data_IF_646704396275
#
_entry.id   IF_646704396275
#
_cell.length_a   1.000
_cell.length_b   1.000
_cell.length_c   1.000
_cell.angle_alpha   90.00
_cell.angle_beta   90.00
_cell.angle_gamma   90.00
#
_symmetry.space_group_name_H-M   'P 1'
#
loop_
_entity.id
_entity.type
_entity.pdbx_description
1 polymer ?
#
# COMPACT_ATOMS: atom_id res chain seq x y z
N UNK A 1 17.94 10.77 -12.98
CA UNK A 1 19.31 11.08 -12.22
C UNK A 1 19.73 11.97 -11.92
N UNK A 2 20.37 13.10 -10.99
CA UNK A 2 21.18 14.18 -11.69
C UNK A 2 22.28 13.72 -11.00
N UNK A 3 23.13 14.87 -11.56
CA UNK A 3 24.85 14.27 -10.42
C UNK A 3 25.47 15.64 -10.06
N UNK A 4 25.91 15.71 -8.79
CA UNK A 4 26.77 16.94 -7.87
C UNK A 4 27.17 17.93 -8.90
N UNK A 5 27.95 17.28 -10.13
CA UNK A 5 28.41 18.04 -10.74
C UNK A 5 27.85 18.76 -12.10
N UNK A 6 26.97 18.31 -12.29
CA UNK A 6 25.55 18.87 -13.19
C UNK A 6 25.68 20.42 -12.17
N UNK A 7 25.15 20.02 -11.09
CA UNK A 7 24.51 20.61 -9.88
C UNK A 7 25.27 21.99 -9.55
N UNK A 8 26.74 21.53 -9.45
CA UNK A 8 27.70 22.91 -9.04
C UNK A 8 27.97 23.54 -10.63
N UNK A 9 28.20 23.03 -11.37
CA UNK A 9 28.07 23.80 -12.68
C UNK A 9 26.62 24.40 -13.35
N UNK A 10 25.71 24.30 -12.56
CA UNK A 10 24.73 25.43 -12.58
C UNK A 10 23.89 25.36 -14.14
N UNK A 11 24.27 23.81 -14.24
CA UNK A 11 23.37 23.62 -15.72
C UNK A 11 21.94 23.21 -15.30
N UNK A 12 21.80 22.79 -14.01
CA UNK A 12 20.18 22.45 -13.55
C UNK A 12 19.56 24.13 -12.98
N UNK A 13 20.00 24.99 -13.51
CA UNK A 13 18.97 26.42 -13.13
C UNK A 13 17.58 26.34 -13.60
N UNK A 14 16.71 26.50 -13.21
CA UNK A 14 15.41 26.63 -13.52
C UNK A 14 14.40 25.00 -13.21
N UNK A 15 15.20 24.28 -12.95
CA UNK A 15 14.97 22.66 -12.69
C UNK A 15 13.74 22.89 -11.82
N UNK A 16 12.66 22.10 -11.90
CA UNK A 16 11.56 21.68 -10.81
C UNK A 16 11.99 20.45 -9.97
N UNK A 17 13.00 19.66 -10.36
CA UNK A 17 12.99 18.23 -10.09
C UNK A 17 14.43 18.13 -9.78
N UNK A 18 14.80 17.68 -8.71
CA UNK A 18 16.08 17.65 -8.38
C UNK A 18 16.30 15.66 -7.79
N UNK A 19 16.83 15.10 -8.38
CA UNK A 19 17.03 13.65 -7.63
C UNK A 19 18.86 13.51 -7.98
N UNK A 20 18.85 13.45 -6.61
CA UNK A 20 20.53 13.35 -6.19
C UNK A 20 20.83 12.12 -5.50
N UNK A 21 21.40 10.98 -5.86
CA UNK A 21 21.98 10.14 -4.98
C UNK A 21 23.47 9.58 -5.22
N UNK A 22 24.64 10.13 -4.55
CA UNK A 22 25.79 10.22 -5.02
C UNK A 22 26.64 10.22 -3.78
N UNK A 23 26.37 9.56 -2.48
CA UNK A 23 26.41 9.38 -1.55
C UNK A 23 26.85 10.79 -0.73
N UNK A 24 25.80 11.82 -0.84
CA UNK A 24 25.66 12.80 0.06
C UNK A 24 26.14 12.91 1.54
N UNK A 25 27.56 13.43 2.23
CA UNK A 25 27.52 13.46 3.60
C UNK A 25 26.85 14.64 4.17
N UNK A 26 26.71 15.96 3.78
CA UNK A 26 25.84 17.28 3.89
C UNK A 26 25.07 17.62 2.62
N UNK A 27 24.12 18.50 3.12
CA UNK A 27 22.99 19.27 1.85
C UNK A 27 24.09 20.10 1.44
N UNK A 28 24.22 19.75 -0.40
CA UNK A 28 24.75 20.60 -1.38
C UNK A 28 24.10 21.80 -1.46
N UNK A 29 24.93 23.21 -0.39
CA UNK A 29 24.51 24.43 -0.69
C UNK A 29 23.76 25.33 -2.07
N UNK A 30 24.20 24.33 -2.92
CA UNK A 30 23.93 24.77 -4.47
C UNK A 30 22.54 24.18 -4.75
N UNK A 31 21.86 23.59 -3.94
CA UNK A 31 20.14 23.28 -4.19
C UNK A 31 20.24 24.51 -4.19
N UNK A 32 20.17 25.47 -3.43
CA UNK A 32 19.42 26.78 -2.74
C UNK A 32 19.85 28.04 -4.24
N UNK A 33 20.43 27.96 -5.27
CA UNK A 33 20.48 28.30 -6.35
C UNK A 33 19.05 28.03 -7.29
N UNK A 34 18.40 26.59 -6.80
CA UNK A 34 16.83 26.17 -7.69
C UNK A 34 16.00 26.46 -7.03
N UNK A 35 16.45 27.99 -5.92
CA UNK A 35 14.96 28.43 -4.78
C UNK A 35 13.94 28.98 -5.41
N UNK A 36 14.24 29.62 -6.55
CA UNK A 36 13.39 30.04 -7.42
C UNK A 36 11.99 28.89 -8.20
N UNK A 37 12.77 28.03 -8.87
CA UNK A 37 12.01 26.64 -9.69
C UNK A 37 11.82 25.37 -8.61
N UNK A 38 12.54 25.04 -7.71
CA UNK A 38 12.45 23.38 -7.32
C UNK A 38 11.12 23.37 -6.26
N UNK A 39 10.40 22.41 -7.04
CA UNK A 39 9.14 21.77 -6.34
C UNK A 39 9.45 20.44 -6.04
N UNK A 40 9.94 19.30 -6.26
CA UNK A 40 10.46 18.14 -6.08
C UNK A 40 12.24 18.11 -5.79
N UNK A 41 12.65 17.59 -4.13
CA UNK A 41 13.52 17.75 -4.22
C UNK A 41 13.51 15.75 -3.69
N UNK A 42 14.31 15.41 -4.38
CA UNK A 42 15.12 13.84 -3.75
C UNK A 42 16.53 13.33 -3.74
N UNK A 43 17.16 13.02 -2.53
CA UNK A 43 17.92 13.12 -1.52
C UNK A 43 18.19 11.47 -1.04
N UNK A 44 17.18 10.44 -1.45
CA UNK A 44 17.18 9.13 -0.83
C UNK A 44 18.25 8.73 -1.77
N UNK A 45 19.02 7.56 -0.43
CA UNK A 45 20.06 7.06 -1.11
C UNK A 45 21.58 7.39 -0.97
N UNK A 46 21.18 8.21 0.07
CA UNK A 46 22.91 9.09 0.69
C UNK A 46 23.11 8.73 1.57
N UNK A 47 24.16 9.48 2.79
CA UNK A 47 24.06 9.49 3.96
C UNK A 47 24.23 10.49 4.91
N UNK A 48 22.79 11.57 4.36
CA UNK A 48 22.75 12.93 4.78
C UNK A 48 21.99 12.39 6.93
N UNK A 49 22.63 13.34 7.51
CA UNK A 49 22.28 13.17 9.03
C UNK A 49 21.30 14.42 9.61
N UNK A 50 21.19 15.51 8.66
CA UNK A 50 20.94 16.87 8.80
C UNK A 50 20.24 17.36 8.02
N UNK A 51 19.46 18.44 7.42
CA UNK A 51 18.87 19.61 6.72
C UNK A 51 19.25 20.74 7.11
N UNK A 52 19.24 21.77 6.34
CA UNK A 52 20.01 23.12 7.17
C UNK A 52 18.90 23.54 7.40
N UNK A 53 18.78 24.48 8.39
CA UNK A 53 17.81 25.08 9.18
C UNK A 53 16.92 25.95 8.28
N UNK A 54 17.60 26.67 7.16
CA UNK A 54 16.89 27.73 6.02
C UNK A 54 16.30 26.86 5.13
N UNK A 55 16.81 25.80 4.74
CA UNK A 55 15.77 24.61 3.85
C UNK A 55 14.71 25.86 3.28
N UNK A 56 13.63 26.23 4.26
CA UNK A 56 12.31 27.25 3.72
C UNK A 56 12.57 28.23 2.72
N UNK A 57 14.01 28.15 2.88
CA UNK A 57 14.14 28.83 1.48
C UNK A 57 14.06 28.64 -0.36
N UNK A 58 13.86 27.31 -0.23
CA UNK A 58 13.01 26.73 -1.36
C UNK A 58 11.80 26.81 -0.93
N UNK A 59 11.22 28.26 -1.70
CA UNK A 59 9.41 28.34 -1.23
C UNK A 59 8.90 27.82 -2.36
N UNK A 60 9.31 27.17 -3.44
CA UNK A 60 8.56 26.43 -4.21
C UNK A 60 8.17 25.02 -3.72
N UNK A 61 9.21 24.68 -2.75
CA UNK A 61 9.59 22.85 -2.31
C UNK A 61 7.72 22.64 -1.96
N UNK A 62 7.47 21.33 -2.84
CA UNK A 62 6.25 20.58 -1.85
C UNK A 62 6.70 19.27 -2.26
N UNK A 63 7.46 19.07 -2.45
CA UNK A 63 7.69 17.06 -2.37
C UNK A 63 9.63 16.98 -1.70
N UNK A 64 9.38 16.83 -0.81
CA UNK A 64 11.12 16.43 -0.08
C UNK A 64 10.92 14.24 0.16
N UNK A 65 12.11 13.76 -0.44
CA UNK A 65 12.29 12.37 -0.13
C UNK A 65 13.81 12.46 0.36
N UNK A 66 14.00 11.75 1.04
CA UNK A 66 15.15 11.58 1.92
C UNK A 66 15.53 10.40 2.75
N UNK A 67 14.34 9.42 2.22
CA UNK A 67 14.59 7.89 2.30
C UNK A 67 16.19 7.13 2.43
N UNK A 68 16.42 6.14 2.95
CA UNK A 68 17.95 5.44 3.30
C UNK A 68 18.95 6.67 3.32
N UNK A 69 18.60 6.88 4.42
CA UNK A 69 19.97 8.40 5.05
C UNK A 69 19.87 7.70 6.03
N UNK A 70 20.70 8.67 7.08
CA UNK A 70 21.31 8.36 8.34
C UNK A 70 20.56 9.41 9.77
N UNK A 71 19.29 9.85 9.24
CA UNK A 71 18.41 10.99 9.99
C UNK A 71 18.14 9.84 11.39
N UNK A 72 18.57 10.65 12.60
CA UNK A 72 17.95 10.24 13.92
C UNK A 72 16.81 11.02 14.07
N UNK A 73 16.28 11.94 13.90
CA UNK A 73 15.24 12.72 14.26
C UNK A 73 14.54 12.77 12.58
N UNK A 74 13.29 13.87 12.62
CA UNK A 74 12.57 14.17 11.41
C UNK A 74 12.94 15.84 11.59
N UNK A 75 13.65 16.50 10.92
CA UNK A 75 14.58 17.96 11.35
C UNK A 75 13.00 18.63 11.27
N UNK A 76 13.30 19.73 11.91
CA UNK A 76 12.00 20.75 12.61
C UNK A 76 12.00 22.12 11.16
N UNK A 77 12.78 22.26 10.50
CA UNK A 77 13.09 23.20 9.09
C UNK A 77 12.08 22.75 8.21
N UNK A 78 11.40 21.85 7.98
CA UNK A 78 10.60 20.98 7.25
C UNK A 78 9.06 22.09 7.61
N UNK A 79 8.72 22.04 8.85
CA UNK A 79 7.65 22.58 8.96
C UNK A 79 7.57 24.25 9.33
N UNK A 80 8.61 24.91 8.42
CA UNK A 80 8.82 25.98 7.80
C UNK A 80 8.71 26.34 6.30
N UNK A 81 8.47 24.82 5.70
CA UNK A 81 8.44 25.07 4.55
C UNK A 81 6.89 24.95 3.89
N UNK A 82 6.18 26.49 3.65
CA UNK A 82 4.72 26.66 3.47
C UNK A 82 4.34 25.72 2.46
N UNK A 83 4.94 25.45 1.43
CA UNK A 83 4.35 24.51 0.44
C UNK A 83 4.55 22.92 0.52
N UNK A 84 5.25 22.81 1.55
CA UNK A 84 5.97 21.25 1.81
C UNK A 84 4.25 20.56 2.34
N UNK A 85 4.03 19.36 1.22
CA UNK A 85 2.98 18.83 1.27
C UNK A 85 3.39 17.25 1.49
N UNK A 86 4.52 16.92 0.76
CA UNK A 86 5.01 15.17 0.44
C UNK A 86 6.13 15.37 1.30
N UNK A 87 6.25 14.51 2.32
CA UNK A 87 7.01 13.83 3.05
C UNK A 87 7.72 12.60 3.16
N UNK A 88 8.79 11.89 2.91
CA UNK A 88 9.59 10.46 2.96
C UNK A 88 10.82 10.53 3.26
N UNK A 89 11.00 9.86 4.74
CA UNK A 89 12.00 9.73 5.65
C UNK A 89 12.00 7.92 5.41
N UNK A 90 11.57 6.99 4.67
CA UNK A 90 11.71 5.69 4.84
C UNK A 90 13.15 5.21 5.33
N UNK A 91 13.35 4.16 5.93
CA UNK A 91 14.61 3.40 5.88
C UNK A 91 15.43 4.42 6.43
N UNK A 92 15.78 5.10 7.68
CA UNK A 92 16.44 5.72 8.56
C UNK A 92 16.38 5.33 9.69
N UNK A 93 17.16 6.44 10.92
CA UNK A 93 17.21 5.61 12.35
C UNK A 93 16.18 6.54 12.97
N UNK A 94 15.03 7.44 12.66
CA UNK A 94 14.23 8.40 13.15
C UNK A 94 14.14 8.09 14.66
N UNK A 95 14.08 8.48 15.82
CA UNK A 95 13.58 7.94 17.04
C UNK A 95 12.43 9.18 17.20
N UNK A 96 12.82 10.09 16.78
CA UNK A 96 11.85 11.53 17.65
C UNK A 96 11.40 12.36 15.83
N UNK A 97 10.06 12.89 16.39
CA UNK A 97 9.52 13.30 15.68
C UNK A 97 8.75 14.93 16.31
N UNK A 98 9.15 15.84 16.32
CA UNK A 98 9.12 17.02 16.91
C UNK A 98 7.88 17.43 15.91
N UNK A 99 7.57 17.82 17.14
CA UNK A 99 5.93 19.02 16.31
C UNK A 99 6.01 20.00 15.14
N UNK A 100 7.85 20.72 15.51
CA UNK A 100 7.79 21.81 14.57
C UNK A 100 8.36 20.83 12.96
N UNK A 101 8.81 20.23 13.15
CA UNK A 101 8.73 19.26 12.07
C UNK A 101 7.88 19.20 10.93
N UNK A 102 6.69 19.19 11.12
CA UNK A 102 4.97 18.66 10.38
C UNK A 102 4.57 19.97 9.70
N UNK A 103 4.83 20.57 8.53
CA UNK A 103 4.17 21.67 7.73
C UNK A 103 2.76 22.10 7.66
N UNK A 104 2.14 23.00 8.18
CA UNK A 104 0.46 23.17 7.58
C UNK A 104 0.00 22.27 6.72
N UNK A 105 0.27 22.43 5.25
CA UNK A 105 0.15 21.79 4.06
C UNK A 105 0.36 20.41 3.77
N UNK A 106 0.89 19.68 5.25
CA UNK A 106 0.92 18.03 4.97
C UNK A 106 0.12 17.19 4.91
N UNK A 107 0.21 16.23 3.29
CA UNK A 107 -0.50 15.47 2.58
C UNK A 107 0.03 14.01 3.13
N UNK A 108 1.45 14.11 2.78
CA UNK A 108 1.98 12.50 2.95
C UNK A 108 2.92 12.66 3.97
N UNK A 109 2.90 11.54 4.72
CA UNK A 109 4.28 11.48 6.17
C UNK A 109 4.56 10.37 5.75
N UNK A 110 5.78 9.52 5.07
CA UNK A 110 6.78 8.44 4.69
C UNK A 110 7.38 8.10 5.83
N UNK A 111 7.11 7.61 6.83
CA UNK A 111 8.29 7.31 8.05
C UNK A 111 8.91 5.95 7.95
N UNK A 112 8.12 5.39 7.17
CA UNK A 112 8.14 3.65 7.03
C UNK A 112 9.58 3.20 7.55
N UNK A 113 10.00 2.07 8.58
CA UNK A 113 11.14 1.14 8.50
C UNK A 113 12.33 2.47 9.65
N UNK A 114 11.45 2.63 10.86
CA UNK A 114 12.54 4.16 11.38
C UNK A 114 12.12 3.44 13.15
N UNK A 115 12.54 3.87 14.11
CA UNK A 115 12.88 3.67 15.54
C UNK A 115 12.19 4.43 16.10
N UNK A 116 10.46 5.04 15.58
CA UNK A 116 9.45 6.03 16.04
C UNK A 116 8.91 5.07 17.59
N UNK A 117 8.87 6.00 18.46
CA UNK A 117 8.35 5.37 19.70
C UNK A 117 6.60 5.71 19.52
N UNK A 118 6.94 7.32 19.85
CA UNK A 118 5.35 8.15 19.50
C UNK A 118 5.31 8.88 18.57
N UNK A 119 4.30 9.62 18.32
CA UNK A 119 3.99 10.81 17.63
C UNK A 119 3.57 11.89 18.28
N UNK A 120 3.93 13.33 17.93
CA UNK A 120 2.94 14.26 18.23
C UNK A 120 1.96 14.65 18.27
N UNK A 121 1.39 14.93 19.15
CA UNK A 121 -0.23 15.50 18.92
C UNK A 121 -0.60 16.45 18.16
N UNK A 122 0.17 17.18 17.46
CA UNK A 122 0.23 18.45 17.00
C UNK A 122 -0.42 17.34 15.35
N UNK A 123 -0.26 16.34 15.14
CA UNK A 123 -0.32 15.57 13.57
C UNK A 123 -1.41 15.57 13.27
N UNK A 124 -2.55 15.46 14.43
CA UNK A 124 -4.00 15.67 14.35
C UNK A 124 -4.63 16.98 14.09
N UNK A 125 -3.68 18.24 14.01
CA UNK A 125 -3.95 19.71 13.27
C UNK A 125 -3.65 19.63 11.90
N UNK A 126 -3.24 18.02 11.21
CA UNK A 126 -2.89 18.42 9.71
C UNK A 126 -3.90 18.29 9.08
N UNK A 127 -4.84 18.97 8.48
CA UNK A 127 -6.35 18.38 7.82
C UNK A 127 -6.56 18.17 6.85
N UNK A 128 -5.31 18.24 5.85
CA UNK A 128 -5.12 17.56 4.42
C UNK A 128 -4.66 16.48 4.51
N UNK A 129 -3.76 15.59 5.52
CA UNK A 129 -3.40 14.54 6.09
C UNK A 129 -4.12 13.31 5.09
N UNK A 130 -3.48 12.69 4.33
CA UNK A 130 -4.20 11.58 3.40
C UNK A 130 -3.75 10.32 3.65
N UNK A 131 -2.43 10.04 3.67
CA UNK A 131 -1.57 9.29 3.24
C UNK A 131 -0.33 9.05 4.99
N UNK A 132 -0.33 8.50 5.69
CA UNK A 132 0.34 7.59 6.63
C UNK A 132 1.28 6.76 6.51
N UNK A 133 2.43 6.86 6.53
CA UNK A 133 3.14 4.89 6.44
C UNK A 133 4.25 5.52 7.64
N UNK A 134 3.69 4.41 8.45
CA UNK A 134 4.64 4.53 9.73
C UNK A 134 4.79 2.79 9.76
N UNK A 135 4.84 1.92 8.59
CA UNK A 135 5.06 0.26 9.14
C UNK A 135 6.68 -0.08 9.64
N UNK A 136 6.94 -0.81 10.53
CA UNK A 136 8.80 -1.03 10.75
C UNK A 136 8.99 0.01 11.85
N UNK A 137 7.89 0.07 13.26
CA UNK A 137 8.58 1.37 13.68
C UNK A 137 8.52 0.55 15.29
N UNK A 138 8.01 1.12 16.52
CA UNK A 138 8.40 0.70 17.62
C UNK A 138 7.02 1.13 18.59
N UNK A 139 5.79 1.56 17.98
CA UNK A 139 4.79 2.77 18.01
C UNK A 139 3.90 1.81 18.86
N UNK A 140 3.57 2.18 20.07
CA UNK A 140 2.49 1.16 21.08
C UNK A 140 1.07 1.98 20.32
N UNK A 141 0.97 3.02 20.56
CA UNK A 141 -0.41 3.73 20.23
C UNK A 141 0.03 5.28 18.93
N UNK A 142 -1.20 5.41 18.73
CA UNK A 142 -1.29 6.37 17.94
C UNK A 142 -2.00 7.51 18.67
N UNK A 143 -1.34 9.13 18.39
CA UNK A 143 -2.28 10.29 19.28
C UNK A 143 -3.66 10.28 18.70
N UNK A 144 -4.22 10.98 20.12
CA UNK A 144 -5.88 10.48 19.89
C UNK A 144 -6.28 11.81 19.09
N UNK A 145 -5.68 13.16 18.92
CA UNK A 145 -6.00 14.12 17.64
C UNK A 145 -5.59 13.70 16.27
N UNK A 146 -5.31 12.74 16.16
CA UNK A 146 -5.31 12.02 14.50
C UNK A 146 -6.77 12.16 13.78
N UNK A 147 -7.86 11.88 15.55
CA UNK A 147 -9.28 11.75 14.91
C UNK A 147 -9.76 12.79 14.29
N UNK A 148 -9.12 14.06 13.80
CA UNK A 148 -9.57 15.14 13.49
C UNK A 148 -8.91 14.80 11.80
N UNK A 149 -8.12 14.48 11.89
CA UNK A 149 -7.67 14.10 10.31
C UNK A 149 -8.62 13.26 9.57
N UNK A 150 -9.78 13.96 9.33
CA UNK A 150 -11.27 13.03 7.67
C UNK A 150 -10.75 13.00 7.04
N UNK A 151 -9.59 13.02 6.65
CA UNK A 151 -9.20 13.31 4.80
C UNK A 151 -8.30 11.92 4.93
N UNK A 152 -7.86 11.27 5.94
CA UNK A 152 -6.96 10.46 6.03
C UNK A 152 -7.50 8.74 5.66
N UNK A 153 -6.55 8.75 4.26
CA UNK A 153 -7.35 7.37 3.51
C UNK A 153 -6.53 6.29 3.96
N UNK A 154 -5.43 7.03 3.87
CA UNK A 154 -4.34 5.27 4.17
C UNK A 154 -3.26 5.50 4.98
N UNK A 155 -3.34 4.65 5.51
CA UNK A 155 -2.68 3.80 7.03
C UNK A 155 -1.94 2.88 7.06
N UNK A 156 -0.52 2.88 7.19
CA UNK A 156 0.12 1.35 7.59
C UNK A 156 1.19 1.56 8.54
N UNK A 157 0.60 0.87 9.57
CA UNK A 157 1.33 0.71 10.79
C UNK A 157 1.43 -0.70 11.07
N UNK A 158 2.09 -1.55 9.93
CA UNK A 158 2.51 -2.56 10.61
C UNK A 158 3.35 -3.14 10.72
N UNK A 159 3.56 -4.18 11.53
CA UNK A 159 5.49 -4.38 12.50
C UNK A 159 5.62 -3.11 13.09
N UNK A 160 5.04 -2.85 14.37
CA UNK A 160 4.63 -2.16 15.11
C UNK A 160 4.90 -2.85 17.01
N UNK A 161 4.14 -2.10 17.84
CA UNK A 161 3.55 -2.82 19.23
C UNK A 161 2.38 -2.59 19.57
N UNK A 162 1.27 -2.09 18.80
CA UNK A 162 0.15 -2.01 18.69
C UNK A 162 -0.61 -3.50 19.70
N UNK A 163 -1.09 -3.11 20.80
CA UNK A 163 -1.72 -4.47 21.40
C UNK A 163 -3.26 -3.80 21.31
N UNK A 164 -4.34 -2.62 20.96
CA UNK A 164 -5.20 -2.63 20.04
C UNK A 164 -5.28 -1.30 19.30
N UNK A 165 -6.35 -1.91 18.55
CA UNK A 165 -6.28 -0.40 17.59
C UNK A 165 -7.18 0.44 18.61
N UNK A 166 -7.13 2.26 18.23
CA UNK A 166 -7.70 2.88 18.55
C UNK A 166 -9.40 3.12 18.32
N UNK A 167 -10.44 3.35 18.92
CA UNK A 167 -11.77 3.19 18.43
C UNK A 167 -11.66 4.42 17.14
N UNK A 168 -11.05 5.64 17.57
CA UNK A 168 -11.59 6.47 16.22
C UNK A 168 -10.95 6.29 14.58
N UNK A 169 -9.81 5.38 14.72
CA UNK A 169 -9.44 5.42 14.11
C UNK A 169 -10.42 4.25 12.38
N UNK A 170 -11.23 3.40 13.73
CA UNK A 170 -12.70 2.38 12.85
C UNK A 170 -13.42 3.24 12.77
N UNK A 171 -13.15 4.60 12.96
CA UNK A 171 -14.73 5.75 12.24
C UNK A 171 -14.33 6.60 11.85
N UNK A 172 -12.75 6.74 10.84
CA UNK A 172 -12.66 7.66 10.22
C UNK A 172 -13.15 7.44 9.12
N UNK A 173 -13.86 8.53 8.18
CA UNK A 173 -15.08 8.31 7.39
C UNK A 173 -14.46 8.30 6.28
N UNK A 174 -13.36 8.77 5.84
CA UNK A 174 -12.18 8.69 4.80
C UNK A 174 -10.98 7.28 4.45
N UNK A 175 -10.85 6.80 5.66
CA UNK A 175 -10.17 5.84 5.86
C UNK A 175 -10.42 4.44 5.20
N UNK A 176 -9.65 3.87 3.93
CA UNK A 176 -9.63 3.29 3.18
C UNK A 176 -9.09 1.56 2.94
N UNK A 177 -7.47 2.03 3.42
CA UNK A 177 -6.32 1.26 3.18
C UNK A 177 -6.04 1.34 4.69
N UNK A 178 -5.74 0.42 5.43
CA UNK A 178 -4.94 -0.30 6.63
C UNK A 178 -4.50 -1.55 6.64
N UNK A 179 -3.18 -1.26 6.90
CA UNK A 179 -2.22 -2.52 7.46
C UNK A 179 -1.59 -2.16 8.95
N UNK A 180 -1.91 -3.38 9.35
CA UNK A 180 -1.58 -3.38 10.98
C UNK A 180 -1.33 -5.16 11.12
N UNK A 181 -0.79 -5.73 10.10
CA UNK A 181 -0.12 -7.16 10.24
C UNK A 181 1.22 -7.22 11.19
N UNK A 182 1.99 -7.91 11.80
CA UNK A 182 2.87 -8.38 12.31
C UNK A 182 2.28 -7.24 13.82
N UNK A 183 1.58 -6.90 14.44
CA UNK A 183 1.40 -6.41 15.44
C UNK A 183 0.80 -7.35 16.69
N UNK A 184 1.10 -7.04 18.31
CA UNK A 184 0.52 -8.07 19.02
C UNK A 184 -1.13 -7.63 18.86
N UNK A 185 -1.55 -6.76 18.38
CA UNK A 185 -3.34 -6.97 18.18
C UNK A 185 -3.89 -8.28 17.39
N UNK A 186 -3.14 -8.19 16.66
CA UNK A 186 -3.18 -9.48 15.13
C UNK A 186 -2.74 -10.96 16.05
N UNK A 187 -2.04 -11.30 16.91
CA UNK A 187 -1.75 -12.38 17.18
C UNK A 187 -2.68 -12.60 18.52
N UNK A 188 -3.49 -11.77 19.03
CA UNK A 188 -4.60 -12.12 19.18
C UNK A 188 -5.88 -13.60 18.84
N UNK A 189 -5.43 -13.56 17.51
CA UNK A 189 -6.10 -14.03 16.76
C UNK A 189 -5.45 -15.55 15.88
N UNK A 190 -6.18 -17.07 16.59
CA UNK A 190 -5.14 -17.70 16.21
C UNK A 190 -5.96 -17.79 14.72
N UNK A 191 -4.33 -17.62 14.01
CA UNK A 191 -4.30 -17.77 12.69
C UNK A 191 -3.90 -19.75 13.04
N UNK A 192 -4.61 -20.60 12.33
CA UNK A 192 -4.66 -22.01 12.55
C UNK A 192 -3.76 -21.89 11.08
N UNK A 193 -2.07 -22.75 11.32
CA UNK A 193 -1.68 -23.15 10.66
C UNK A 193 -2.30 -24.24 9.99
N UNK A 194 -2.43 -24.03 8.44
CA UNK A 194 -3.16 -24.45 7.54
C UNK A 194 -2.50 -25.73 7.00
N UNK A 195 -3.02 -27.00 7.51
CA UNK A 195 -2.13 -27.99 7.39
C UNK A 195 -2.12 -28.91 5.90
N UNK A 196 -2.63 -28.38 5.20
CA UNK A 196 -3.12 -28.45 3.70
C UNK A 196 -2.01 -27.80 2.77
N UNK A 197 -1.18 -26.99 3.31
CA UNK A 197 -0.55 -26.63 2.30
C UNK A 197 0.24 -27.17 2.15
N UNK A 198 1.05 -27.71 0.61
CA UNK A 198 1.75 -28.44 0.67
C UNK A 198 3.38 -27.84 0.68
N UNK A 199 4.11 -28.55 1.42
CA UNK A 199 5.66 -28.65 1.38
C UNK A 199 6.20 -28.69 0.03
N UNK A 200 6.77 -27.95 -0.57
CA UNK A 200 7.90 -28.30 -1.89
C UNK A 200 9.16 -28.13 -1.75
N UNK A 201 9.60 -29.34 -1.72
CA UNK A 201 11.15 -29.23 -1.76
C UNK A 201 11.45 -28.29 -3.00
N UNK A 202 12.84 -27.17 -2.82
CA UNK A 202 13.82 -26.77 -3.36
C UNK A 202 14.11 -27.23 -4.30
N UNK A 203 14.83 -28.35 -4.66
CA UNK A 203 15.56 -29.16 -5.34
C UNK A 203 14.83 -29.78 -6.63
N UNK A 204 13.13 -29.89 -6.62
CA UNK A 204 11.85 -29.96 -7.19
C UNK A 204 11.69 -28.84 -8.66
N UNK A 205 12.39 -27.58 -7.97
CA UNK A 205 12.17 -26.37 -8.68
C UNK A 205 13.25 -26.38 -9.53
N UNK A 206 13.17 -26.40 -11.07
CA UNK A 206 13.99 -25.68 -12.10
C UNK A 206 13.47 -24.17 -12.29
N UNK A 207 14.23 -23.36 -11.52
CA UNK A 207 13.58 -21.33 -11.95
C UNK A 207 14.11 -21.58 -13.81
N UNK A 208 13.65 -20.48 -13.83
CA UNK A 208 13.90 -19.91 -15.02
C UNK A 208 13.77 -18.56 -15.22
N UNK A 209 13.08 -17.48 -15.97
CA UNK A 209 13.29 -16.31 -16.46
C UNK A 209 12.55 -15.27 -14.99
N UNK A 210 12.84 -14.25 -14.78
CA UNK A 210 12.13 -13.47 -13.71
C UNK A 210 10.98 -12.73 -14.71
N UNK A 211 9.89 -12.60 -13.98
CA UNK A 211 8.95 -12.39 -14.45
C UNK A 211 8.31 -10.97 -13.70
N UNK A 212 8.75 -11.05 -12.23
CA UNK A 212 8.50 -9.53 -11.84
C UNK A 212 9.10 -9.48 -10.60
N UNK A 213 9.84 -8.19 -9.93
CA UNK A 213 10.60 -7.87 -9.07
C UNK A 213 9.67 -6.67 -8.22
N UNK A 214 9.44 -6.66 -6.61
CA UNK A 214 9.03 -6.07 -6.12
C UNK A 214 9.64 -5.60 -5.15
N UNK A 215 8.93 -4.79 -4.22
CA UNK A 215 9.70 -4.59 -2.91
C UNK A 215 9.65 -5.90 -2.38
N UNK A 216 8.66 -6.73 -1.69
CA UNK A 216 8.62 -7.81 -1.05
C UNK A 216 9.33 -8.90 -2.07
N UNK A 217 9.62 -8.71 -3.02
CA UNK A 217 10.19 -10.19 -3.47
C UNK A 217 10.29 -10.17 -5.02
N UNK A 218 11.33 -11.30 -5.87
CA UNK A 218 11.49 -11.97 -7.03
C UNK A 218 10.34 -12.54 -7.18
N UNK A 219 9.32 -12.73 -8.36
CA UNK A 219 8.82 -13.79 -9.22
C UNK A 219 9.33 -14.34 -10.18
N UNK A 220 9.36 -15.59 -9.73
CA UNK A 220 10.24 -16.19 -11.28
C UNK A 220 9.72 -17.51 -11.45
N UNK A 221 9.83 -17.52 -13.00
CA UNK A 221 9.12 -18.66 -13.52
C UNK A 221 9.69 -19.96 -13.50
N UNK A 222 9.40 -21.30 -12.93
CA UNK A 222 10.10 -22.22 -12.56
C UNK A 222 9.07 -23.43 -12.85
N UNK A 223 9.74 -24.38 -13.29
CA UNK A 223 8.98 -26.07 -13.84
C UNK A 223 9.07 -26.54 -12.41
N UNK A 224 7.88 -27.14 -11.91
CA UNK A 224 7.77 -27.81 -10.86
C UNK A 224 8.17 -29.36 -11.68
N UNK A 225 9.11 -29.88 -11.37
CA UNK A 225 9.46 -31.08 -12.13
C UNK A 225 8.93 -32.34 -11.75
N UNK A 226 8.52 -32.84 -10.43
CA UNK A 226 7.75 -34.10 -10.15
C UNK A 226 6.89 -34.30 -11.21
N UNK A 227 5.82 -32.98 -11.46
CA UNK A 227 4.31 -33.09 -12.16
C UNK A 227 4.90 -32.57 -13.47
N UNK A 228 6.09 -31.91 -13.79
CA UNK A 228 6.17 -31.32 -15.20
C UNK A 228 5.24 -29.79 -15.38
N UNK A 229 4.95 -29.20 -14.24
CA UNK A 229 4.15 -28.60 -14.32
C UNK A 229 4.89 -27.12 -14.54
N UNK A 230 4.48 -25.83 -15.42
CA UNK A 230 4.94 -24.53 -15.15
C UNK A 230 4.06 -24.20 -14.03
N UNK A 231 5.15 -22.91 -13.48
CA UNK A 231 4.72 -22.21 -11.88
C UNK A 231 5.26 -20.97 -11.76
N UNK A 232 5.07 -20.01 -11.17
CA UNK A 232 5.58 -18.95 -10.90
C UNK A 232 6.16 -19.49 -8.79
N UNK A 233 7.50 -18.39 -8.98
CA UNK A 233 7.82 -18.65 -7.60
C UNK A 233 8.49 -17.60 -6.98
N UNK A 234 7.47 -17.09 -6.19
CA UNK A 234 7.66 -16.19 -5.25
C UNK A 234 8.60 -16.23 -4.05
N UNK A 235 9.87 -15.46 -4.71
CA UNK A 235 10.97 -15.35 -3.58
C UNK A 235 10.62 -14.15 -2.83
N UNK A 236 10.71 -14.00 -1.32
CA UNK A 236 10.51 -13.15 -0.61
C UNK A 236 11.96 -12.75 -0.10
N UNK A 237 12.20 -11.51 0.25
CA UNK A 237 13.17 -10.17 0.41
C UNK A 237 12.57 -9.98 2.02
N UNK A 238 14.29 -10.16 2.82
CA UNK A 238 13.93 -10.66 4.46
C UNK A 238 13.83 -8.94 4.73
N UNK A 239 13.35 -8.24 4.61
CA UNK A 239 13.23 -6.79 4.62
C UNK A 239 12.24 -6.28 5.01
N UNK A 240 11.70 -5.20 6.00
CA UNK A 240 10.09 -4.67 6.00
C UNK A 240 10.42 -3.93 4.91
N UNK A 241 9.09 -4.45 3.84
CA UNK A 241 7.91 -2.82 2.95
C UNK A 241 7.16 -1.82 3.57
N UNK A 242 7.23 -1.13 2.87
CA UNK A 242 6.05 0.00 2.77
C UNK A 242 4.52 -0.58 3.52
N UNK A 243 4.22 -1.93 3.48
CA UNK A 243 3.04 -2.58 3.80
C UNK A 243 3.36 -3.62 4.85
N UNK A 244 4.66 -3.98 5.18
CA UNK A 244 4.09 -4.88 6.16
C UNK A 244 5.78 -5.65 5.87
N UNK A 245 5.31 -7.08 6.81
CA UNK A 245 6.53 -8.08 6.54
C UNK A 245 6.46 -9.05 5.58
N UNK A 246 7.64 -9.56 4.14
CA UNK A 246 7.18 -10.68 3.46
C UNK A 246 6.85 -11.68 3.77
N UNK A 247 7.11 -11.96 5.17
CA UNK A 247 6.72 -13.43 5.83
C UNK A 247 5.12 -13.40 6.10
N UNK A 248 4.69 -11.94 7.12
CA UNK A 248 3.12 -12.14 6.86
C UNK A 248 2.04 -11.83 5.47
N UNK A 249 3.06 -11.70 4.46
CA UNK A 249 2.84 -11.74 3.11
C UNK A 249 2.29 -12.86 2.68
N UNK A 250 2.90 -13.95 2.71
CA UNK A 250 3.02 -15.10 2.70
C UNK A 250 2.31 -16.12 3.59
N UNK A 251 2.31 -15.68 4.79
CA UNK A 251 1.36 -16.72 5.60
C UNK A 251 -0.55 -15.94 5.26
N UNK A 252 -1.21 -14.63 5.07
CA UNK A 252 -1.73 -14.17 4.20
C UNK A 252 -2.37 -14.67 3.06
N UNK A 253 -1.43 -15.08 2.21
CA UNK A 253 -1.45 -15.64 0.69
C UNK A 253 -2.11 -17.21 1.06
N UNK A 254 -1.44 -18.11 2.01
CA UNK A 254 -2.08 -18.83 2.51
C UNK A 254 -3.22 -19.49 3.16
N UNK A 255 -3.53 -18.48 3.57
CA UNK A 255 -4.54 -18.61 4.72
C UNK A 255 -5.89 -17.97 4.00
N UNK A 256 -5.79 -17.27 3.01
CA UNK A 256 -6.77 -16.99 1.65
C UNK A 256 -7.12 -17.96 1.08
N UNK A 257 -6.45 -18.86 1.05
CA UNK A 257 -7.13 -20.51 0.74
C UNK A 257 -7.68 -20.94 -0.97
N UNK A 258 -8.55 -21.07 -1.57
CA UNK A 258 -8.93 -21.20 -2.60
C UNK A 258 -9.90 -20.47 -3.10
N UNK A 259 -9.86 -19.19 -3.90
CA UNK A 259 -10.84 -18.89 -4.53
C UNK A 259 -11.24 -18.80 -6.08
N UNK A 260 -11.78 -18.45 -6.83
CA UNK A 260 -11.81 -18.65 -8.22
C UNK A 260 -11.04 -17.91 -8.88
N UNK A 261 -11.06 -16.49 -7.80
CA UNK A 261 -10.48 -15.12 -8.15
C UNK A 261 -9.47 -14.68 -7.40
N UNK A 262 -8.71 -15.36 -6.67
CA UNK A 262 -7.42 -15.46 -6.56
C UNK A 262 -6.16 -16.53 -7.31
N UNK A 263 -5.21 -15.67 -6.65
CA UNK A 263 -4.15 -16.81 -7.64
C UNK A 263 -3.88 -18.19 -7.14
N UNK A 264 -4.08 -19.20 -7.09
CA UNK A 264 -4.03 -20.42 -6.80
C UNK A 264 -2.31 -20.59 -6.15
N UNK A 265 -1.87 -20.96 -5.06
CA UNK A 265 -0.93 -21.25 -4.03
C UNK A 265 -0.96 -22.94 -4.23
N UNK A 266 -0.28 -23.38 -4.90
CA UNK A 266 0.08 -24.91 -4.98
C UNK A 266 0.81 -25.40 -3.46
N UNK A 267 2.27 -24.18 -2.74
CA UNK A 267 2.47 -25.07 -1.57
C UNK A 267 3.95 -23.76 -1.77
N UNK A 268 4.36 -23.92 -0.05
CA UNK A 268 5.58 -23.22 0.44
C UNK A 268 6.68 -24.34 -0.13
N UNK A 269 7.53 -22.91 0.05
CA UNK A 269 9.36 -23.82 -0.63
C UNK A 269 9.84 -24.38 1.01
N UNK A 270 10.38 -25.18 0.76
CA UNK A 270 11.46 -25.95 2.05
C UNK A 270 12.82 -26.50 1.39
N UNK A 271 13.85 -26.16 2.39
CA UNK A 271 14.97 -26.32 2.33
C UNK A 271 15.85 -25.91 0.93
N UNK A 272 15.19 -24.06 1.18
CA UNK A 272 16.04 -23.58 0.02
C UNK A 272 17.65 -23.18 0.64
N UNK A 273 18.95 -23.16 -0.08
CA UNK A 273 20.33 -23.16 0.17
C UNK A 273 20.27 -21.74 1.16
N UNK A 274 19.57 -20.62 0.72
CA UNK A 274 19.63 -19.31 1.72
C UNK A 274 18.50 -19.19 2.81
N UNK A 275 17.79 -20.24 3.23
CA UNK A 275 16.87 -20.37 3.86
C UNK A 275 15.87 -19.09 3.66
N UNK A 276 15.70 -18.76 2.04
CA UNK A 276 14.33 -17.82 1.97
C UNK A 276 13.74 -18.24 1.77
N UNK A 277 12.80 -17.48 2.51
CA UNK A 277 10.94 -17.87 2.29
C UNK A 277 10.63 -17.90 0.57
N UNK A 278 10.07 -19.07 0.33
CA UNK A 278 9.35 -18.47 -0.85
C UNK A 278 8.00 -19.34 -1.04
N UNK A 279 7.09 -18.89 -1.87
CA UNK A 279 5.79 -19.47 -2.60
C UNK A 279 5.98 -19.98 -3.52
N UNK A 280 5.43 -21.60 -3.96
CA UNK A 280 4.82 -21.49 -5.55
C UNK A 280 3.30 -21.46 -5.52
N UNK A 281 3.05 -20.75 -7.04
CA UNK A 281 1.49 -20.21 -7.30
C UNK A 281 1.77 -20.84 -8.94
N UNK A 282 0.24 -20.65 -9.03
CA UNK A 282 0.20 -20.92 -10.75
C UNK A 282 0.42 -20.04 -11.60
N UNK A 283 1.34 -20.69 -12.16
CA UNK A 283 1.68 -19.32 -13.14
C UNK A 283 0.43 -18.88 -14.01
N UNK A 284 0.28 -17.77 -13.82
CA UNK A 284 -0.60 -17.09 -14.59
C UNK A 284 -0.89 -16.73 -16.06
N UNK A 285 -2.41 -17.09 -16.79
CA UNK A 285 -2.41 -16.75 -18.06
C UNK A 285 -1.83 -15.41 -18.81
N UNK A 286 -0.82 -15.93 -19.91
CA UNK A 286 -0.35 -14.85 -20.62
C UNK A 286 -2.07 -13.50 -21.02
N UNK A 287 -3.27 -13.82 -20.87
CA UNK A 287 -3.95 -12.70 -21.47
C UNK A 287 -4.38 -11.95 -20.31
N UNK A 288 -4.07 -11.97 -19.35
CA UNK A 288 -4.02 -11.16 -18.13
C UNK A 288 -2.93 -9.94 -17.97
N UNK A 289 -3.66 -9.07 -17.44
CA UNK A 289 -2.80 -7.64 -17.18
C UNK A 289 -3.28 -7.00 -15.95
N UNK A 290 -2.45 -6.11 -15.51
CA UNK A 290 -2.32 -5.24 -14.61
C UNK A 290 -4.22 -4.33 -14.96
N UNK A 291 -4.92 -3.96 -14.21
CA UNK A 291 -6.26 -3.26 -14.49
C UNK A 291 -5.99 -1.66 -14.31
N UNK A 292 -5.17 -1.40 -13.37
CA UNK A 292 -4.22 -0.04 -13.57
C UNK A 292 -2.93 0.04 -12.92
N UNK A 293 -2.06 0.99 -12.95
CA UNK A 293 -0.73 1.18 -13.04
C UNK A 293 -0.80 2.07 -11.34
N UNK A 294 -0.03 1.73 -10.74
CA UNK A 294 0.26 2.64 -9.07
C UNK A 294 -0.21 4.19 -9.09
N UNK A 295 -0.71 4.99 -8.01
CA UNK A 295 -0.74 6.06 -7.98
C UNK A 295 0.20 7.12 -8.39
N UNK A 296 0.08 8.32 -8.47
CA UNK A 296 1.01 8.73 -8.53
C UNK A 296 1.23 10.28 -7.51
N UNK A 297 2.24 10.74 -7.66
CA UNK A 297 2.29 12.18 -6.27
C UNK A 297 1.13 13.14 -6.76
N UNK A 298 0.44 12.83 -7.75
CA UNK A 298 -0.90 14.02 -8.17
C UNK A 298 -1.92 13.10 -7.55
N UNK A 299 -2.35 12.04 -8.17
CA UNK A 299 -3.34 11.37 -7.85
C UNK A 299 -3.36 10.96 -6.55
N UNK A 300 -2.74 10.87 -5.97
CA UNK A 300 -2.39 10.48 -4.66
C UNK A 300 -2.38 9.00 -3.84
N UNK A 301 -3.94 8.64 -3.84
CA UNK A 301 -4.26 7.28 -3.11
C UNK A 301 -5.04 6.95 -4.43
N UNK A 302 -4.99 7.36 -6.12
CA UNK A 302 -6.19 6.79 -6.84
C UNK A 302 -5.17 6.77 -8.06
N UNK A 303 -5.43 4.69 -8.36
CA UNK A 303 -4.85 4.40 -9.32
C UNK A 303 -4.83 5.14 -10.64
N UNK A 304 -3.77 4.76 -11.54
CA UNK A 304 -3.72 5.41 -13.06
C UNK A 304 -4.09 4.38 -14.00
N UNK A 305 -5.20 4.72 -14.64
CA UNK A 305 -5.70 3.76 -15.71
C UNK A 305 -4.89 4.55 -17.22
N UNK A 306 -4.58 3.55 -18.12
CA UNK A 306 -4.69 3.95 -19.35
C UNK A 306 -5.11 4.73 -19.96
N UNK A 307 -5.20 5.71 -20.86
CA UNK A 307 -5.68 6.77 -21.60
C UNK A 307 -6.67 6.19 -22.59
N UNK A 308 -7.92 6.37 -22.15
CA UNK A 308 -8.84 5.68 -23.32
C UNK A 308 -8.98 4.46 -22.67
N UNK A 309 -9.26 3.79 -21.44
CA UNK A 309 -9.26 2.39 -21.04
C UNK A 309 -10.65 2.68 -21.28
N UNK A 310 -11.57 1.59 -21.50
CA UNK A 310 -13.27 1.32 -21.51
C UNK A 310 -13.46 0.29 -21.24
N UNK A 311 -14.29 -0.44 -20.54
CA UNK A 311 -14.97 -2.05 -20.33
C UNK A 311 -16.25 -1.81 -21.41
N UNK A 312 -16.77 -2.58 -21.99
CA UNK A 312 -18.11 -3.30 -21.98
C UNK A 312 -18.98 -3.57 -20.53
N UNK A 313 -20.10 -3.32 -19.98
CA UNK A 313 -20.62 -3.28 -18.61
C UNK A 313 -20.94 -4.92 -18.81
N UNK A 314 -20.69 -5.82 -19.44
CA UNK A 314 -20.70 -6.91 -18.96
C UNK A 314 -19.49 -7.57 -18.34
N UNK A 315 -18.01 -6.77 -19.25
CA UNK A 315 -16.79 -7.41 -18.40
C UNK A 315 -16.27 -6.42 -17.27
N UNK A 316 -16.88 -4.98 -17.11
CA UNK A 316 -16.88 -4.48 -15.69
C UNK A 316 -17.58 -5.49 -14.95
N UNK A 317 -18.78 -5.43 -15.18
CA UNK A 317 -19.65 -6.15 -13.98
C UNK A 317 -19.15 -7.83 -13.28
N UNK A 318 -18.84 -8.25 -14.44
CA UNK A 318 -17.61 -9.61 -14.14
C UNK A 318 -16.74 -9.39 -13.22
N UNK A 319 -15.55 -8.50 -13.38
CA UNK A 319 -14.51 -7.83 -12.91
C UNK A 319 -15.32 -7.28 -11.36
N UNK A 320 -16.23 -6.41 -11.14
CA UNK A 320 -17.02 -6.36 -10.13
C UNK A 320 -17.41 -7.48 -9.13
N UNK A 321 -17.95 -8.34 -9.99
CA UNK A 321 -18.53 -9.61 -8.96
C UNK A 321 -17.43 -10.09 -8.55
N UNK A 322 -16.15 -10.62 -9.04
CA UNK A 322 -14.88 -11.22 -8.87
C UNK A 322 -14.77 -10.75 -8.06
N UNK A 323 -14.35 -9.18 -7.87
CA UNK A 323 -13.43 -8.00 -6.80
C UNK A 323 -14.51 -8.29 -5.03
N UNK A 324 -15.60 -8.31 -5.45
CA UNK A 324 -16.51 -8.37 -4.48
C UNK A 324 -16.77 -9.79 -3.49
N UNK A 325 -16.86 -10.69 -4.21
CA UNK A 325 -16.40 -12.02 -3.85
C UNK A 325 -15.30 -12.80 -3.17
N UNK A 326 -14.32 -12.43 -4.08
CA UNK A 326 -13.04 -12.47 -3.01
C UNK A 326 -12.74 -11.81 -2.14
N UNK A 327 -12.90 -10.69 -1.64
CA UNK A 327 -13.31 -9.52 -0.69
C UNK A 327 -13.88 -10.26 0.09
N UNK A 328 -14.98 -11.18 -0.03
CA UNK A 328 -15.61 -11.50 0.47
C UNK A 328 -15.52 -13.08 1.21
N UNK A 329 -14.71 -13.48 0.37
CA UNK A 329 -14.12 -14.83 0.94
C UNK A 329 -12.99 -14.26 1.81
N UNK A 330 -12.05 -13.50 1.50
CA UNK A 330 -10.96 -13.62 2.26
C UNK A 330 -11.85 -12.49 3.94
N UNK A 331 -12.68 -11.89 4.08
CA UNK A 331 -13.41 -11.79 5.59
C UNK A 331 -14.09 -12.38 6.24
N UNK A 332 -14.12 -13.73 5.30
CA UNK A 332 -15.05 -15.46 6.03
C UNK A 332 -13.53 -15.70 6.60
N UNK A 333 -12.35 -15.44 6.10
CA UNK A 333 -11.06 -16.57 6.14
C UNK A 333 -10.49 -15.57 7.68
N UNK A 334 -11.23 -14.52 8.02
CA UNK A 334 -10.96 -13.09 8.89
C UNK A 334 -9.46 -12.76 8.48
N UNK A 335 -9.50 -12.28 7.14
CA UNK A 335 -8.53 -11.67 6.48
C UNK A 335 -9.19 -10.17 5.70
N UNK A 336 -8.11 -9.17 6.18
CA UNK A 336 -8.66 -7.93 5.29
C UNK A 336 -7.03 -7.99 4.66
N UNK A 337 -7.80 -7.35 3.29
CA UNK A 337 -6.47 -7.40 2.18
C UNK A 337 -5.88 -5.92 2.66
N UNK A 338 -5.84 -5.39 2.99
CA UNK A 338 -5.47 -3.72 3.69
C UNK A 338 -4.90 -2.81 2.12
N UNK A 339 -5.23 -3.46 1.01
CA UNK A 339 -4.35 -3.03 -0.42
C UNK A 339 -5.22 -3.01 -1.50
N UNK A 340 -7.36 -3.05 -1.33
CA UNK A 340 -7.81 -3.39 -2.53
C UNK A 340 -7.29 -1.98 -3.59
N UNK A 341 -6.79 -2.32 -4.31
CA UNK A 341 -6.60 -1.34 -5.48
C UNK A 341 -6.69 -1.99 -7.08
N UNK A 342 -6.78 -1.12 -7.69
CA UNK A 342 -6.92 -1.43 -8.97
C UNK A 342 -5.52 -2.06 -9.61
N UNK A 343 -4.30 -1.52 -9.30
CA UNK A 343 -3.12 -2.14 -9.49
C UNK A 343 -2.77 -3.92 -8.95
N UNK A 344 -3.33 -4.31 -8.04
CA UNK A 344 -3.41 -5.02 -7.34
C UNK A 344 -4.30 -6.12 -8.22
N UNK A 345 -4.97 -5.81 -9.30
CA UNK A 345 -6.13 -6.58 -9.93
C UNK A 345 -5.21 -7.27 -10.90
N UNK A 346 -5.49 -8.23 -11.48
CA UNK A 346 -5.10 -8.51 -13.07
C UNK A 346 -6.47 -8.80 -13.96
N UNK A 347 -6.47 -8.92 -15.27
CA UNK A 347 -7.52 -9.01 -15.64
C UNK A 347 -7.28 -9.43 -16.77
N UNK A 348 -8.30 -9.74 -17.34
CA UNK A 348 -8.49 -10.24 -18.97
C UNK A 348 -9.34 -10.04 -19.92
N UNK A 349 -9.18 -10.29 -21.62
CA UNK A 349 -10.45 -9.26 -22.01
C UNK A 349 -12.17 -10.15 -21.86
N UNK A 350 -12.29 -11.03 -21.27
CA UNK A 350 -13.41 -11.63 -21.39
C UNK A 350 -14.22 -11.07 -19.74
N UNK A 351 -13.15 -10.65 -18.56
CA UNK A 351 -13.28 -9.58 -17.30
C UNK A 351 -13.40 -10.45 -16.50
N UNK A 352 -12.19 -12.02 -16.45
CA UNK A 352 -11.51 -12.92 -15.41
C UNK A 352 -10.75 -11.94 -14.78
N UNK A 353 -10.92 -11.74 -13.38
CA UNK A 353 -9.98 -10.99 -12.64
C UNK A 353 -9.53 -12.26 -11.66
N UNK A 354 -7.79 -11.57 -11.47
CA UNK A 354 -7.74 -12.38 -9.95
C UNK A 354 -6.94 -10.94 -9.31
N UNK A 355 -7.09 -11.13 -7.88
CA UNK A 355 -6.50 -10.37 -7.04
C UNK A 355 -5.12 -10.89 -6.59
N UNK A 356 -4.15 -10.03 -6.32
CA UNK A 356 -2.82 -10.31 -5.29
C UNK A 356 -2.35 -9.29 -4.71
N UNK A 357 -1.07 -9.47 -4.68
CA UNK A 357 -0.24 -8.34 -3.50
C UNK A 357 -0.85 -8.66 -2.20
N UNK A 358 -0.85 -9.61 -1.42
CA UNK A 358 -0.99 -9.41 0.10
C UNK A 358 -0.08 -8.58 1.03
N UNK A 359 0.62 -7.61 0.82
CA UNK A 359 1.66 -7.31 1.87
C UNK A 359 1.44 -6.09 2.69
N UNK A 360 -0.01 -5.89 2.18
CA UNK A 360 -0.63 -5.04 3.14
C UNK A 360 -1.81 -6.26 4.22
N UNK A 361 -1.90 -7.09 3.79
CA UNK A 361 -3.04 -8.13 4.54
C UNK A 361 -3.30 -8.11 5.87
N UNK A 362 -4.31 -7.86 6.89
CA UNK A 362 -4.05 -8.43 8.30
C UNK A 362 -5.15 -9.29 8.60
N UNK A 363 -4.80 -9.83 9.90
CA UNK A 363 -5.97 -10.94 10.40
C UNK A 363 -6.63 -9.95 11.24
N UNK A 364 -7.99 -10.29 11.30
CA UNK A 364 -9.24 -9.95 12.06
C UNK A 364 -9.70 -11.56 13.26
N UNK A 365 -10.34 -11.32 14.23
CA UNK A 365 -11.24 -12.17 14.58
C UNK A 365 -12.38 -12.49 13.48
N UNK A 366 -12.70 -13.77 13.24
CA UNK A 366 -13.82 -14.58 12.62
C UNK A 366 -14.88 -14.52 13.35
N UNK A 367 -15.05 -13.81 14.92
CA UNK A 367 -16.63 -13.31 15.50
C UNK A 367 -16.83 -12.17 15.36
N UNK A 368 -17.97 -12.34 15.04
CA UNK A 368 -18.77 -11.08 14.99
C UNK A 368 -18.53 -10.06 15.75
N UNK A 369 -17.83 -8.76 15.71
CA UNK A 369 -17.80 -7.92 16.73
C UNK A 369 -17.55 -6.45 16.06
N UNK A 370 -18.22 -5.36 17.20
CA UNK A 370 -18.23 -4.45 16.39
C UNK A 370 -16.79 -3.31 15.80
N UNK A 371 -15.86 -4.03 16.11
CA UNK A 371 -14.27 -4.13 15.68
C UNK A 371 -14.33 -4.83 14.27
N UNK A 372 -14.25 -6.15 14.30
CA UNK A 372 -14.30 -6.82 12.77
C UNK A 372 -15.20 -6.31 11.78
N UNK A 373 -16.70 -5.77 12.52
CA UNK A 373 -17.43 -5.15 11.16
C UNK A 373 -16.74 -3.87 10.56
N UNK A 374 -16.46 -2.92 11.20
CA UNK A 374 -15.83 -1.96 11.20
C UNK A 374 -14.20 -1.76 10.07
N UNK A 375 -13.57 -3.12 10.92
CA UNK A 375 -12.60 -3.28 9.63
C UNK A 375 -12.98 -3.81 8.23
N UNK A 376 -13.59 -4.87 8.52
CA UNK A 376 -14.09 -4.96 7.56
C UNK A 376 -15.17 -4.17 6.13
N UNK A 377 -15.93 -3.03 7.20
CA UNK A 377 -16.56 -1.91 6.28
C UNK A 377 -15.41 -0.69 6.25
N UNK A 378 -14.42 -0.48 6.61
CA UNK A 378 -13.00 -0.03 5.80
C UNK A 378 -12.72 -0.31 4.31
N UNK A 379 -12.64 -2.13 4.61
CA UNK A 379 -12.24 -2.73 3.00
C UNK A 379 -13.08 -2.06 1.77
N UNK A 380 -14.81 -1.93 2.56
CA UNK A 380 -15.38 -1.74 1.71
C UNK A 380 -15.19 -0.41 0.67
N UNK A 381 -15.23 0.55 1.55
CA UNK A 381 -14.94 2.02 0.82
C UNK A 381 -13.84 1.92 -0.38
N UNK A 382 -12.58 0.73 -0.12
CA UNK A 382 -11.92 0.62 -0.62
C UNK A 382 -12.29 0.07 -2.08
N UNK A 383 -13.18 -1.19 -2.31
CA UNK A 383 -14.20 -1.66 -3.27
C UNK A 383 -15.10 -0.56 -3.78
N UNK A 384 -15.88 0.12 -2.88
CA UNK A 384 -16.52 1.53 -3.71
C UNK A 384 -15.42 2.31 -4.32
N UNK A 385 -14.09 2.87 -3.65
CA UNK A 385 -13.54 3.26 -4.82
C UNK A 385 -12.97 3.08 -6.06
N UNK A 386 -13.17 1.61 -5.88
CA UNK A 386 -12.33 1.12 -7.11
C UNK A 386 -13.74 1.11 -8.14
N UNK A 387 -14.96 0.55 -7.63
CA UNK A 387 -16.22 0.56 -8.27
C UNK A 387 -16.70 2.31 -9.16
N UNK A 388 -16.08 3.07 -8.01
CA UNK A 388 -15.94 4.84 -8.74
C UNK A 388 -15.18 4.62 -9.98
N UNK A 389 -14.44 4.28 -9.79
CA UNK A 389 -13.05 3.94 -11.18
C UNK A 389 -13.52 3.20 -12.43
N UNK A 390 -14.05 2.10 -11.96
CA UNK A 390 -14.48 0.83 -13.23
C UNK A 390 -15.82 1.76 -13.78
N UNK A 391 -16.51 2.31 -13.16
CA UNK A 391 -17.99 3.07 -13.30
C UNK A 391 -17.68 3.98 -14.53
N UNK A 392 -16.72 5.10 -13.80
CA UNK A 392 -16.14 5.77 -15.10
C UNK A 392 -16.01 5.35 -16.41
N UNK A 393 -14.94 4.22 -16.32
CA UNK A 393 -14.51 3.56 -17.62
C UNK A 393 -15.99 2.60 -18.20
N UNK A 394 -16.96 2.69 -17.73
CA UNK A 394 -17.95 1.58 -18.81
C UNK A 394 -18.40 2.23 -19.81
N UNK A 395 -18.39 2.11 -21.15
CA UNK A 395 -19.26 2.52 -22.10
C UNK A 395 -20.43 1.88 -22.55
N UNK A 396 -21.06 3.25 -22.81
CA UNK A 396 -22.73 3.07 -22.55
C UNK A 396 -23.48 3.85 -21.36
N UNK A 397 -24.78 2.51 -21.57
CA UNK A 397 -24.96 3.43 -19.56
C UNK A 397 -25.06 2.68 -18.50
N UNK A 398 -24.63 3.02 -17.34
CA UNK A 398 -24.09 2.55 -16.47
C UNK A 398 -25.42 2.37 -15.72
N UNK A 399 -25.70 0.89 -15.14
CA UNK A 399 -27.36 0.44 -14.12
C UNK A 399 -27.08 1.50 -12.77
N UNK A 400 -28.46 2.24 -12.45
CA UNK A 400 -28.41 3.39 -11.35
C UNK A 400 -28.35 2.56 -9.93
N UNK A 401 -28.15 1.27 -9.95
CA UNK A 401 -27.97 0.11 -8.69
C UNK A 401 -26.23 0.28 -8.58
N UNK A 402 -25.68 0.26 -9.61
CA UNK A 402 -24.13 0.41 -9.36
C UNK A 402 -23.45 1.40 -8.63
N UNK A 403 -24.21 2.54 -9.24
CA UNK A 403 -24.25 4.20 -8.79
C UNK A 403 -24.49 4.23 -7.33
N UNK A 404 -25.71 3.57 -7.15
CA UNK A 404 -26.28 3.47 -5.48
C UNK A 404 -25.50 2.85 -4.81
N UNK A 405 -24.67 1.54 -5.22
CA UNK A 405 -23.75 0.57 -4.52
C UNK A 405 -22.47 1.81 -3.82
N UNK A 406 -22.11 2.23 -5.17
CA UNK A 406 -20.63 3.10 -4.84
C UNK A 406 -20.72 3.86 -3.88
N UNK A 407 -22.15 5.11 -3.91
CA UNK A 407 -22.19 6.11 -3.32
C UNK A 407 -22.34 5.07 -1.60
N UNK A 408 -23.13 4.20 -0.77
CA UNK A 408 -23.53 3.65 0.15
C UNK A 408 -22.04 2.68 0.52
N UNK A 409 -20.95 2.81 -0.13
CA UNK A 409 -19.33 2.01 -0.15
C UNK A 409 -19.04 2.80 0.86
N UNK A 410 -19.13 4.12 -0.31
CA UNK A 410 -18.14 5.74 0.51
C UNK A 410 -18.37 6.53 1.35
N UNK A 411 -19.55 6.15 1.39
CA UNK A 411 -20.49 6.70 2.75
C UNK A 411 -19.40 7.09 3.90
N UNK A 412 -19.64 8.47 4.64
CA UNK A 412 -18.61 8.97 5.52
C UNK A 412 -18.85 7.74 6.83
N UNK A 413 -20.45 7.35 7.32
CA UNK A 413 -20.29 6.47 8.63
C UNK A 413 -19.96 5.39 8.39
N UNK A 414 -18.76 4.57 8.76
CA UNK A 414 -18.29 3.78 8.75
C UNK A 414 -18.66 2.66 8.88
N UNK A 415 -19.91 2.67 10.08
CA UNK A 415 -21.19 1.43 10.43
C UNK A 415 -22.10 1.24 10.00
N UNK A 416 -22.68 2.29 8.39
CA UNK A 416 -23.75 2.26 8.22
C UNK A 416 -23.19 1.74 6.56
N UNK A 417 -21.76 1.67 6.32
CA UNK A 417 -21.51 1.01 4.79
C UNK A 417 -21.86 -0.95 4.87
N UNK A 418 -22.18 -1.08 4.13
CA UNK A 418 -22.60 -2.51 3.99
C UNK A 418 -21.89 -3.64 3.98
N UNK A 419 -21.51 -4.11 4.19
CA UNK A 419 -20.66 -5.71 4.38
C UNK A 419 -20.66 -6.63 2.92
N UNK A 420 -19.61 -7.28 2.50
CA UNK A 420 -19.33 -7.65 1.38
C UNK A 420 -20.73 -8.87 1.04
N UNK A 421 -21.33 -9.69 2.11
CA UNK A 421 -22.14 -10.56 1.93
C UNK A 421 -23.37 -9.83 0.92
N UNK A 422 -23.43 -8.57 1.46
CA UNK A 422 -24.81 -7.83 0.93
C UNK A 422 -24.78 -7.36 -0.13
N UNK A 423 -23.47 -6.85 -0.36
CA UNK A 423 -22.80 -6.23 -1.78
C UNK A 423 -22.75 -7.41 -2.75
N UNK A 424 -22.84 -8.81 -2.46
CA UNK A 424 -22.67 -9.96 -3.33
C UNK A 424 -24.22 -10.23 -3.83
N UNK A 425 -25.14 -10.19 -2.86
CA UNK A 425 -26.45 -10.69 -2.72
C UNK A 425 -26.93 -9.16 -4.20
N UNK A 426 -26.29 -7.83 -3.80
CA UNK A 426 -26.90 -6.69 -4.62
C UNK A 426 -26.67 -7.39 -6.01
N UNK A 427 -25.03 -7.65 -6.14
CA UNK A 427 -24.14 -7.43 -7.52
C UNK A 427 -25.44 -9.30 -8.61
N UNK A 428 -25.98 -9.91 -7.48
CA UNK A 428 -26.59 -10.87 -8.29
C UNK A 428 -28.08 -10.59 -8.77
N UNK A 429 -28.57 -9.14 -8.26
CA UNK A 429 -29.45 -9.14 -8.84
C UNK A 429 -29.50 -8.21 -9.87
N UNK A 430 -28.12 -7.39 -10.75
CA UNK A 430 -28.06 -6.90 -11.99
C UNK A 430 -27.57 -7.57 -12.66
N UNK A 431 -29.30 -8.03 -13.77
CA UNK A 431 -28.74 -8.89 -14.90
C UNK A 431 -27.79 -9.00 -15.68
N UNK A 432 -27.09 -9.54 -16.58
CA UNK A 432 -26.34 -9.27 -17.25
C UNK A 432 -27.67 -9.17 -18.66
N UNK A 433 -27.73 -8.08 -19.11
CA UNK A 433 -29.01 -7.87 -20.40
C UNK A 433 -27.94 -7.78 -21.72
#
# INVERSE_FOLDING_TARGET
MNTLAQLKAGQLAGAQRLDLSCGLTEFPPEIFELADSLEILNLTGNALSSLPDDLHRLTHLRILFCSNNAFTELPECLGQCAELSMIGFKSNQISHVPAAALPPLLRWLILTDNCIRQLPDELGERPLLQKLMLAGNQLEHLPQSLTHCHNLELIRIASNRFTQLPEWLLNLPSLTWLAYAGNPVETATVVADDPTTANIPWPELELAEVLGEGASGIIRKALWKPLAKPVAVKLYKGTITSDGSPLHEMQACIAAGLHPNLIKVEGRVVGHPDDQAALVMDLIDPSYRNLAALPSLDSCTRDIYEAGTRFSPEVALRMIRGVASVAAHLHRQGITHGDLYAHNILWNAVGDCLLGDFGAASFHATTDTLETRALQRIEVRAFGVLLGELLERIDGSIDERLVALQQICCQPDVSKRPGFQEIEALLQSIQQR
#
